data_IF_015157665131
#
_entry.id   IF_015157665131
#
_cell.length_a   1.000
_cell.length_b   1.000
_cell.length_c   1.000
_cell.angle_alpha   90.00
_cell.angle_beta   90.00
_cell.angle_gamma   90.00
#
_symmetry.space_group_name_H-M   'P 1'
#
loop_
_entity.id
_entity.type
_entity.pdbx_description
1 polymer ?
#
# COMPACT_ATOMS: atom_id res chain seq x y z
N UNK A 1 -19.62 -36.21 -33.14
CA UNK A 1 -18.96 -35.03 -33.30
C UNK A 1 -20.24 -33.83 -32.60
N UNK A 2 -19.70 -33.06 -31.89
CA UNK A 2 -20.67 -32.42 -31.00
C UNK A 2 -20.15 -31.06 -31.81
N UNK A 3 -21.28 -30.10 -31.65
CA UNK A 3 -21.36 -28.87 -32.48
C UNK A 3 -21.23 -28.06 -31.37
N UNK A 4 -19.98 -26.85 -31.42
CA UNK A 4 -19.47 -25.91 -30.46
C UNK A 4 -20.27 -24.34 -30.81
N UNK A 5 -20.92 -24.25 -29.62
CA UNK A 5 -22.10 -23.33 -30.11
C UNK A 5 -21.40 -21.72 -29.79
N UNK A 6 -19.59 -21.98 -29.42
CA UNK A 6 -19.35 -20.40 -28.78
C UNK A 6 -18.32 -19.24 -30.02
N UNK A 7 -18.85 -19.90 -31.51
CA UNK A 7 -18.49 -19.01 -32.58
C UNK A 7 -18.52 -17.53 -32.83
N UNK A 8 -20.17 -17.05 -32.28
CA UNK A 8 -20.51 -15.79 -32.79
C UNK A 8 -21.14 -15.26 -31.99
N UNK A 9 -20.38 -14.57 -31.16
CA UNK A 9 -20.81 -13.55 -30.49
C UNK A 9 -19.91 -11.88 -30.25
N UNK A 10 -19.93 -10.90 -31.35
CA UNK A 10 -20.04 -9.73 -31.76
C UNK A 10 -20.85 -9.08 -31.06
N UNK A 11 -20.25 -8.62 -29.77
CA UNK A 11 -21.44 -7.71 -28.93
C UNK A 11 -21.02 -5.95 -29.24
N UNK A 12 -21.82 -5.31 -30.02
CA UNK A 12 -21.94 -4.04 -29.85
C UNK A 12 -22.57 -3.15 -28.90
N UNK A 13 -21.92 -2.45 -27.89
CA UNK A 13 -22.57 -1.82 -26.57
C UNK A 13 -22.51 -0.28 -27.18
N UNK A 14 -24.01 0.24 -27.43
CA UNK A 14 -23.77 1.14 -27.60
C UNK A 14 -24.43 1.77 -26.05
N UNK A 15 -23.91 2.90 -25.16
CA UNK A 15 -24.16 3.68 -24.25
C UNK A 15 -24.78 4.91 -24.71
N UNK A 16 -25.62 5.68 -23.85
CA UNK A 16 -26.62 6.55 -23.96
C UNK A 16 -25.90 7.45 -22.43
N UNK A 17 -25.67 8.52 -22.42
CA UNK A 17 -25.49 8.93 -21.06
C UNK A 17 -26.84 9.58 -20.67
N UNK A 18 -27.20 9.41 -19.58
CA UNK A 18 -28.34 10.22 -18.75
C UNK A 18 -27.20 10.73 -17.18
N UNK A 19 -27.42 11.55 -16.73
CA UNK A 19 -27.09 12.41 -15.32
C UNK A 19 -27.45 13.21 -15.16
N UNK A 20 -28.16 13.87 -13.89
CA UNK A 20 -27.54 12.97 -12.47
C UNK A 20 -29.31 12.98 -11.44
N UNK A 21 -28.98 12.66 -10.18
CA UNK A 21 -29.10 13.31 -8.96
C UNK A 21 -28.49 12.58 -7.92
N UNK A 22 -28.48 12.88 -6.98
CA UNK A 22 -27.82 12.62 -5.54
C UNK A 22 -28.66 11.37 -4.44
N UNK A 23 -28.23 10.39 -4.23
CA UNK A 23 -29.44 10.21 -2.63
C UNK A 23 -28.21 9.20 -2.36
N UNK A 24 -27.93 9.76 -0.69
CA UNK A 24 -27.50 8.41 0.01
C UNK A 24 -28.23 7.57 0.16
N UNK A 25 -27.91 6.07 0.31
CA UNK A 25 -28.33 5.15 0.82
C UNK A 25 -27.61 4.17 1.66
N UNK A 26 -27.98 4.13 2.80
CA UNK A 26 -27.55 3.19 4.04
C UNK A 26 -28.23 1.64 3.27
N UNK A 27 -27.67 0.66 3.26
CA UNK A 27 -27.16 -0.43 3.08
C UNK A 27 -27.26 -1.09 4.06
N UNK A 28 -28.10 -1.47 5.08
CA UNK A 28 -28.23 -2.64 6.29
C UNK A 28 -28.02 -4.06 5.36
N UNK A 29 -27.72 -4.65 5.75
CA UNK A 29 -27.48 -6.47 5.35
C UNK A 29 -28.73 -6.87 5.73
N UNK A 30 -29.81 -7.13 5.05
CA UNK A 30 -31.02 -7.81 4.86
C UNK A 30 -31.59 -8.09 3.38
N UNK A 31 -31.87 -9.30 2.93
CA UNK A 31 -33.05 -9.49 1.33
C UNK A 31 -31.53 -9.04 0.11
N UNK A 32 -30.78 -10.42 -0.04
CA UNK A 32 -30.39 -10.36 -1.62
C UNK A 32 -31.29 -11.52 -1.73
N UNK A 33 -31.95 -11.15 -2.60
CA UNK A 33 -32.85 -11.68 -3.77
C UNK A 33 -33.16 -11.23 -5.20
N UNK A 34 -31.60 -11.76 -5.78
CA UNK A 34 -31.42 -11.42 -7.24
C UNK A 34 -32.13 -12.23 -8.01
N UNK A 35 -33.02 -12.10 -8.95
CA UNK A 35 -33.79 -12.68 -10.01
C UNK A 35 -32.80 -13.08 -10.92
N UNK A 36 -31.70 -14.31 -11.19
CA UNK A 36 -30.81 -14.54 -12.29
C UNK A 36 -31.96 -15.17 -13.58
N UNK A 37 -32.45 -14.39 -14.28
CA UNK A 37 -32.87 -14.48 -15.83
C UNK A 37 -31.79 -15.27 -16.68
N UNK A 38 -31.76 -16.71 -16.76
CA UNK A 38 -31.25 -17.46 -17.40
C UNK A 38 -30.55 -16.88 -18.44
N UNK A 39 -28.89 -16.87 -18.87
CA UNK A 39 -28.33 -17.04 -19.88
C UNK A 39 -26.99 -17.87 -19.54
N UNK A 40 -27.72 -18.72 -20.39
CA UNK A 40 -26.21 -19.73 -20.87
C UNK A 40 -24.86 -19.76 -21.09
N UNK A 41 -24.30 -18.44 -21.14
CA UNK A 41 -23.11 -17.77 -21.03
C UNK A 41 -22.41 -18.33 -19.73
N UNK A 42 -23.08 -17.79 -18.33
CA UNK A 42 -22.68 -17.59 -17.03
C UNK A 42 -22.40 -19.21 -16.71
N UNK A 43 -23.21 -20.34 -17.18
CA UNK A 43 -22.72 -21.85 -16.66
C UNK A 43 -21.15 -22.47 -17.51
N UNK A 44 -21.23 -21.55 -18.86
CA UNK A 44 -19.76 -22.15 -19.20
C UNK A 44 -18.68 -21.66 -18.38
N UNK A 45 -18.22 -20.53 -17.98
CA UNK A 45 -17.51 -19.78 -17.39
C UNK A 45 -17.39 -20.36 -15.82
N UNK A 46 -18.46 -21.14 -14.82
CA UNK A 46 -18.46 -21.85 -14.09
C UNK A 46 -17.49 -23.33 -14.00
N UNK A 47 -17.93 -24.05 -15.26
CA UNK A 47 -17.36 -25.14 -15.94
C UNK A 47 -16.13 -25.10 -16.33
N UNK A 48 -15.55 -23.97 -16.51
CA UNK A 48 -13.92 -23.89 -17.21
C UNK A 48 -13.21 -23.40 -16.29
N UNK A 49 -13.92 -23.06 -14.73
CA UNK A 49 -12.95 -22.66 -13.43
C UNK A 49 -12.89 -24.08 -12.42
N UNK A 50 -13.57 -25.21 -12.71
CA UNK A 50 -13.88 -26.53 -11.52
C UNK A 50 -12.67 -27.65 -12.09
N UNK A 51 -12.62 -26.99 -13.72
CA UNK A 51 -11.27 -28.11 -13.78
C UNK A 51 -9.89 -27.72 -13.89
N UNK A 52 -9.77 -26.78 -13.21
CA UNK A 52 -8.28 -26.10 -13.32
C UNK A 52 -7.87 -25.92 -12.05
N UNK A 53 -8.61 -26.34 -10.64
CA UNK A 53 -8.42 -26.55 -9.36
C UNK A 53 -7.95 -28.11 -9.23
N UNK A 54 -8.27 -28.90 -9.55
CA UNK A 54 -7.48 -30.21 -9.32
C UNK A 54 -6.13 -30.76 -9.69
N UNK A 55 -5.27 -29.76 -10.38
CA UNK A 55 -3.83 -30.36 -10.38
C UNK A 55 -2.83 -29.13 -9.69
N UNK A 56 -2.92 -29.51 -8.15
CA UNK A 56 -1.96 -29.29 -7.04
C UNK A 56 -1.89 -29.50 -5.91
N UNK A 57 -3.02 -30.24 -5.47
CA UNK A 57 -3.12 -31.05 -4.28
C UNK A 57 -2.21 -32.40 -4.00
N UNK A 58 -0.95 -32.49 -4.31
CA UNK A 58 0.07 -33.34 -4.15
C UNK A 58 1.79 -33.21 -3.99
N UNK A 59 2.13 -32.39 -3.00
CA UNK A 59 3.11 -32.36 -2.32
C UNK A 59 3.55 -31.36 -1.83
N UNK A 60 3.00 -31.75 -0.48
CA UNK A 60 3.14 -31.12 0.67
C UNK A 60 2.70 -32.08 2.33
N UNK A 61 3.57 -32.40 2.34
CA UNK A 61 3.66 -33.60 3.39
C UNK A 61 5.23 -34.10 3.74
N UNK A 62 6.22 -33.29 4.42
CA UNK A 62 7.09 -34.22 5.56
C UNK A 62 7.86 -32.77 5.82
N UNK A 63 7.64 -32.53 7.07
CA UNK A 63 8.62 -32.43 8.04
C UNK A 63 8.15 -31.85 9.48
N UNK A 64 7.86 -32.62 10.48
CA UNK A 64 8.01 -32.08 11.58
C UNK A 64 9.43 -32.22 12.32
N UNK A 65 9.91 -31.32 13.62
CA UNK A 65 10.59 -31.57 14.76
C UNK A 65 11.97 -31.52 14.41
N UNK A 66 12.77 -30.32 15.46
CA UNK A 66 13.75 -30.40 16.28
C UNK A 66 13.77 -29.02 16.54
N UNK A 67 14.26 -28.70 17.67
CA UNK A 67 14.75 -29.01 19.23
C UNK A 67 14.27 -27.85 20.26
N UNK A 68 13.96 -28.04 21.46
CA UNK A 68 14.35 -27.24 22.72
C UNK A 68 15.87 -27.37 23.20
N UNK A 69 16.24 -26.29 23.50
CA UNK A 69 17.60 -25.71 24.71
C UNK A 69 17.60 -23.96 24.74
N UNK A 70 18.77 -23.36 25.34
CA UNK A 70 18.31 -23.57 26.59
C UNK A 70 18.61 -21.86 27.46
N UNK A 71 18.20 -22.09 28.84
CA UNK A 71 19.19 -21.95 30.16
C UNK A 71 20.37 -20.89 30.20
N UNK A 72 19.96 -19.87 30.56
CA UNK A 72 21.23 -18.89 31.30
C UNK A 72 20.70 -17.18 31.39
N UNK A 73 20.29 -17.10 32.41
CA UNK A 73 21.17 -16.27 33.69
C UNK A 73 22.13 -15.26 33.86
N UNK A 74 21.91 -14.80 34.26
CA UNK A 74 21.32 -14.01 35.65
C UNK A 74 22.26 -12.41 35.81
N UNK A 75 21.83 -11.83 36.86
CA UNK A 75 22.62 -10.62 37.88
C UNK A 75 22.67 -9.48 37.55
N UNK A 76 21.69 -8.30 37.93
CA UNK A 76 22.28 -7.68 39.42
C UNK A 76 23.43 -6.39 39.11
N UNK A 77 23.68 -5.30 39.78
CA UNK A 77 22.95 -4.89 40.25
C UNK A 77 22.84 -3.36 40.53
N UNK A 78 22.33 -2.05 41.03
CA UNK A 78 22.81 -1.11 42.40
C UNK A 78 23.46 -0.05 41.61
N UNK A 79 23.34 1.34 42.28
CA UNK A 79 23.71 2.95 42.70
C UNK A 79 23.56 3.99 41.66
N UNK A 80 23.02 4.76 42.45
CA UNK A 80 22.62 5.35 43.86
C UNK A 80 23.30 7.16 43.68
N UNK A 81 22.60 7.95 43.62
CA UNK A 81 22.66 9.40 44.71
C UNK A 81 22.32 10.76 43.64
N UNK A 82 21.27 10.90 44.45
CA UNK A 82 21.25 12.59 43.61
C UNK A 82 22.51 13.53 44.05
N UNK A 83 22.09 15.10 43.29
CA UNK A 83 22.13 16.02 43.48
C UNK A 83 22.02 17.32 43.19
N UNK A 84 21.12 17.87 43.35
CA UNK A 84 20.29 19.04 43.23
C UNK A 84 21.79 20.33 42.90
N UNK A 85 21.64 20.87 41.69
CA UNK A 85 22.07 22.74 41.63
C UNK A 85 21.13 23.41 40.71
N UNK A 86 20.71 24.62 40.91
CA UNK A 86 19.65 25.38 40.83
C UNK A 86 20.46 26.43 39.73
N UNK A 87 19.38 26.71 38.61
CA UNK A 87 19.02 27.80 37.56
C UNK A 87 20.26 28.86 37.28
N UNK A 88 20.30 28.52 35.82
CA UNK A 88 21.11 29.67 34.97
C UNK A 88 19.97 29.77 33.44
N UNK A 89 18.88 30.90 33.65
CA UNK A 89 18.20 31.43 32.36
C UNK A 89 19.59 32.06 31.55
N UNK A 90 19.72 31.45 30.74
CA UNK A 90 20.41 31.98 29.32
C UNK A 90 19.65 32.14 28.15
N UNK A 91 18.78 32.80 27.55
CA UNK A 91 18.40 32.78 26.14
C UNK A 91 19.52 32.96 24.81
N UNK A 92 19.75 31.73 24.66
CA UNK A 92 20.72 31.37 23.42
C UNK A 92 19.62 30.89 22.32
N UNK A 93 19.74 31.86 21.19
CA UNK A 93 19.17 31.27 19.94
C UNK A 93 19.65 29.70 19.68
N UNK A 94 18.94 28.61 19.99
CA UNK A 94 19.11 27.18 19.77
C UNK A 94 18.73 27.37 18.24
N UNK A 95 19.33 27.28 17.11
CA UNK A 95 19.20 27.16 15.38
C UNK A 95 18.76 25.36 16.73
N UNK A 96 17.37 24.62 15.98
CA UNK A 96 17.53 23.88 16.03
C UNK A 96 17.68 23.04 14.96
N UNK A 97 19.30 21.85 15.24
CA UNK A 97 19.99 21.50 14.80
C UNK A 97 18.75 20.10 14.73
N UNK A 98 18.03 20.04 13.41
CA UNK A 98 17.00 19.12 13.21
C UNK A 98 17.84 17.72 13.75
N UNK A 99 17.32 17.31 15.09
CA UNK A 99 17.46 16.03 15.78
C UNK A 99 16.83 15.12 14.23
N UNK A 100 17.79 14.34 13.50
CA UNK A 100 17.18 13.20 12.55
C UNK A 100 16.40 12.17 13.57
N UNK A 101 14.63 12.90 13.41
CA UNK A 101 14.15 12.10 14.06
C UNK A 101 14.03 10.61 13.71
N UNK A 102 14.05 9.96 14.57
CA UNK A 102 14.28 8.03 14.13
C UNK A 102 12.97 7.40 14.20
N UNK A 103 12.05 8.37 14.34
CA UNK A 103 10.82 8.00 14.47
C UNK A 103 10.20 7.31 13.49
N UNK A 104 10.76 7.83 12.19
CA UNK A 104 10.45 6.97 11.05
C UNK A 104 11.42 5.50 10.58
N UNK A 105 12.57 5.74 10.83
CA UNK A 105 13.16 4.38 10.83
C UNK A 105 12.91 3.60 9.98
N UNK A 106 11.57 3.16 10.84
CA UNK A 106 11.49 1.44 11.20
C UNK A 106 10.37 1.66 9.33
N UNK A 107 9.64 2.83 8.62
CA UNK A 107 8.88 2.80 7.63
C UNK A 107 9.68 3.66 6.59
N UNK A 108 10.83 3.95 6.39
CA UNK A 108 11.68 5.21 5.99
C UNK A 108 11.99 3.49 4.79
N UNK A 109 11.78 3.83 3.11
CA UNK A 109 12.17 3.40 2.33
C UNK A 109 11.46 3.57 0.66
N UNK A 110 11.69 3.13 -0.35
CA UNK A 110 10.79 3.00 -1.36
C UNK A 110 10.22 1.71 -1.24
N UNK A 111 8.86 2.19 -1.59
CA UNK A 111 7.09 1.24 -1.88
C UNK A 111 6.91 1.19 -3.28
N UNK A 112 6.31 0.06 -3.13
CA UNK A 112 5.75 -0.04 -4.83
C UNK A 112 4.64 0.60 -4.87
N UNK A 113 4.25 1.31 -5.54
CA UNK A 113 3.09 2.00 -5.98
C UNK A 113 2.86 1.90 -7.82
N UNK A 114 2.76 0.76 -8.17
CA UNK A 114 2.58 0.66 -9.76
C UNK A 114 1.53 0.04 -10.31
N UNK A 115 0.63 0.63 -10.84
CA UNK A 115 -0.49 0.02 -10.86
C UNK A 115 -0.85 -0.66 -12.93
N UNK A 116 -0.85 -2.18 -13.18
CA UNK A 116 -0.49 -2.50 -14.35
C UNK A 116 0.32 -2.64 -14.92
N UNK A 117 0.61 -1.69 -15.95
CA UNK A 117 1.73 -1.24 -16.69
C UNK A 117 2.52 -0.23 -16.43
N UNK A 118 1.80 0.68 -15.63
CA UNK A 118 2.17 1.86 -15.31
C UNK A 118 3.32 1.87 -13.85
N UNK A 119 4.43 2.19 -13.93
CA UNK A 119 5.21 1.99 -12.77
C UNK A 119 5.80 3.29 -12.01
N UNK A 120 5.48 2.95 -10.66
CA UNK A 120 5.42 4.01 -9.67
C UNK A 120 5.97 4.11 -8.45
N UNK A 121 6.37 4.72 -7.61
CA UNK A 121 7.04 4.70 -6.06
C UNK A 121 6.62 5.86 -5.81
N UNK A 122 6.41 4.94 -4.16
CA UNK A 122 6.79 6.03 -3.08
C UNK A 122 7.88 5.91 -2.33
N UNK A 123 8.82 7.12 -2.53
CA UNK A 123 10.04 7.19 -1.12
C UNK A 123 9.33 7.80 0.18
N UNK A 124 9.79 7.18 1.27
CA UNK A 124 9.60 7.77 2.86
C UNK A 124 10.59 8.03 2.93
N UNK A 125 11.19 9.62 3.43
CA UNK A 125 11.95 9.84 3.89
C UNK A 125 12.29 9.48 5.72
N UNK A 126 13.60 10.35 6.15
CA UNK A 126 13.76 10.00 7.50
C UNK A 126 13.02 11.17 8.37
N UNK A 127 12.23 12.02 7.86
CA UNK A 127 11.04 13.21 8.39
C UNK A 127 10.01 12.53 8.20
N UNK A 128 9.38 10.95 7.23
CA UNK A 128 7.99 10.80 7.52
C UNK A 128 7.22 11.54 6.12
N UNK A 129 8.01 12.29 5.35
CA UNK A 129 7.45 12.84 3.78
C UNK A 129 7.70 11.59 3.32
N UNK A 130 6.30 11.53 2.05
CA UNK A 130 6.44 10.78 0.79
C UNK A 130 6.52 11.65 -0.02
N UNK A 131 7.61 11.43 -1.14
CA UNK A 131 8.01 11.47 -2.41
C UNK A 131 7.53 10.37 -3.16
N UNK A 132 6.67 10.80 -4.22
CA UNK A 132 6.15 10.30 -5.49
C UNK A 132 6.65 10.14 -6.74
N UNK A 133 6.93 9.01 -7.13
CA UNK A 133 8.09 9.46 -8.55
C UNK A 133 7.24 7.80 -9.55
N UNK A 134 7.49 8.32 -11.00
CA UNK A 134 6.92 7.31 -11.79
C UNK A 134 7.77 7.65 -12.81
N UNK A 135 8.00 6.44 -13.59
CA UNK A 135 8.97 5.95 -14.66
C UNK A 135 8.41 5.93 -15.50
N UNK A 136 8.72 6.96 -16.62
CA UNK A 136 7.80 7.34 -17.96
C UNK A 136 8.29 6.14 -18.73
N UNK A 137 9.71 5.50 -18.79
CA UNK A 137 9.86 4.73 -20.09
C UNK A 137 9.26 3.38 -19.75
N UNK A 138 8.21 3.26 -19.11
CA UNK A 138 7.30 1.72 -19.40
C UNK A 138 6.31 1.52 -20.17
N UNK A 139 5.39 0.94 -19.82
CA UNK A 139 4.11 1.05 -20.95
C UNK A 139 3.16 1.72 -20.96
N UNK A 140 2.71 2.62 -19.92
CA UNK A 140 1.96 3.62 -19.60
C UNK A 140 2.04 4.62 -20.32
N UNK A 141 3.38 4.99 -20.25
CA UNK A 141 4.04 6.08 -20.93
C UNK A 141 4.46 6.19 -21.91
N UNK A 142 4.86 7.38 -22.38
CA UNK A 142 5.59 7.43 -23.97
C UNK A 142 6.58 8.59 -23.83
N UNK A 143 7.49 8.64 -22.61
CA UNK A 143 8.69 9.34 -22.09
C UNK A 143 10.08 8.37 -22.49
N UNK A 144 11.42 9.23 -21.51
CA UNK A 144 12.27 8.69 -21.57
C UNK A 144 12.52 7.49 -20.56
N UNK A 145 13.71 6.81 -20.37
CA UNK A 145 13.80 5.56 -19.83
C UNK A 145 14.78 6.01 -18.61
N UNK A 146 13.58 7.62 -17.75
CA UNK A 146 13.57 7.86 -16.84
C UNK A 146 12.44 8.17 -15.88
N UNK A 147 13.40 8.25 -14.29
CA UNK A 147 11.92 8.92 -13.38
C UNK A 147 11.99 10.45 -13.34
N UNK A 148 10.35 10.78 -13.11
CA UNK A 148 10.65 11.82 -12.31
C UNK A 148 9.20 11.78 -11.59
N UNK A 149 9.72 12.93 -10.27
CA UNK A 149 8.83 13.47 -9.68
C UNK A 149 7.20 13.34 -10.26
N UNK A 150 5.93 13.08 -9.39
CA UNK A 150 4.65 13.13 -9.56
C UNK A 150 4.35 14.33 -9.85
N UNK A 151 3.83 14.52 -11.17
CA UNK A 151 3.04 15.82 -11.72
C UNK A 151 0.86 15.60 -11.20
N UNK A 152 0.38 16.50 -11.31
CA UNK A 152 -1.34 16.97 -11.61
C UNK A 152 -1.88 15.70 -12.01
N UNK A 153 -1.00 15.18 -13.46
CA UNK A 153 -1.95 14.01 -14.41
C UNK A 153 -1.57 12.67 -13.68
N UNK A 154 -0.41 12.00 -12.73
CA UNK A 154 0.18 10.98 -12.23
C UNK A 154 -0.82 10.59 -11.30
N UNK A 155 -0.95 9.28 -11.13
CA UNK A 155 -2.24 8.74 -9.78
C UNK A 155 -1.90 8.60 -8.51
N UNK A 156 -0.60 9.22 -8.54
CA UNK A 156 -0.17 9.45 -7.38
C UNK A 156 0.60 10.71 -7.11
N UNK A 157 -0.01 11.83 -7.90
CA UNK A 157 0.54 13.05 -7.79
C UNK A 157 0.26 13.85 -6.32
N UNK A 158 -0.56 13.22 -6.09
CA UNK A 158 -1.49 14.53 -4.88
C UNK A 158 -0.88 13.69 -3.71
N UNK A 159 0.10 12.69 -3.46
CA UNK A 159 0.10 12.27 -2.30
C UNK A 159 1.71 12.91 -1.66
N UNK A 160 2.36 13.23 -2.93
CA UNK A 160 3.71 14.21 -2.61
C UNK A 160 4.16 15.12 -1.59
N UNK A 161 4.80 15.44 -0.99
CA UNK A 161 5.08 16.22 0.39
C UNK A 161 3.98 15.72 1.37
N UNK A 162 3.05 14.82 1.52
CA UNK A 162 1.71 14.35 2.56
C UNK A 162 3.28 14.20 3.44
N UNK A 163 2.81 14.07 5.00
CA UNK A 163 3.60 13.71 5.83
C UNK A 163 3.19 12.57 6.59
N UNK A 164 3.57 11.50 6.98
CA UNK A 164 3.22 10.05 7.85
C UNK A 164 3.28 11.50 9.31
N UNK A 165 1.99 10.74 10.02
CA UNK A 165 2.02 11.06 11.67
C UNK A 165 2.75 9.26 12.07
N UNK A 166 3.24 9.61 13.70
CA UNK A 166 3.54 7.91 14.21
C UNK A 166 2.80 8.09 15.03
N UNK A 167 2.17 6.97 15.36
CA UNK A 167 0.71 6.52 16.29
C UNK A 167 1.61 6.13 17.21
N UNK A 168 0.86 6.03 18.50
CA UNK A 168 1.18 5.48 19.72
C UNK A 168 1.40 4.60 19.87
N UNK A 169 0.65 3.55 18.85
CA UNK A 169 0.77 2.07 18.52
C UNK A 169 1.97 1.53 17.78
N UNK A 170 3.09 2.22 17.52
CA UNK A 170 3.64 2.02 16.79
C UNK A 170 3.49 2.05 15.21
N UNK A 171 1.94 2.36 14.93
CA UNK A 171 1.19 2.24 13.44
C UNK A 171 2.05 3.32 12.80
N UNK A 172 1.41 3.94 11.41
CA UNK A 172 1.60 5.56 10.80
C UNK A 172 0.33 5.76 9.54
N UNK A 173 0.20 7.11 10.45
CA UNK A 173 -1.09 7.42 9.21
C UNK A 173 -0.57 8.23 8.87
N UNK A 174 -1.46 8.40 7.43
CA UNK A 174 -0.94 9.62 6.43
C UNK A 174 -2.43 9.69 6.10
N UNK A 175 -2.81 11.32 5.83
CA UNK A 175 -4.01 12.20 5.52
C UNK A 175 -4.20 12.12 4.12
N UNK A 176 -5.37 11.60 3.11
CA UNK A 176 -5.56 11.32 1.97
C UNK A 176 -6.79 11.92 1.83
N UNK A 177 -6.82 12.82 0.79
CA UNK A 177 -7.84 13.46 0.66
C UNK A 177 -9.37 13.63 1.56
N UNK A 178 -8.54 13.91 2.20
CA UNK A 178 -9.03 14.21 4.48
C UNK A 178 -9.96 13.05 4.59
N UNK A 179 -9.34 11.83 4.45
CA UNK A 179 -9.38 10.84 5.13
C UNK A 179 -7.74 10.07 5.37
N UNK A 180 -7.82 9.42 6.99
CA UNK A 180 -6.87 8.70 7.50
C UNK A 180 -7.21 7.54 6.46
N UNK A 181 -5.55 7.41 6.40
CA UNK A 181 -4.93 5.87 5.72
C UNK A 181 -4.36 5.77 6.97
N UNK A 182 -4.42 4.23 7.36
CA UNK A 182 -3.27 3.85 8.24
C UNK A 182 -2.60 2.89 7.83
N UNK A 183 -1.21 2.48 8.23
CA UNK A 183 0.08 1.97 7.88
C UNK A 183 0.16 1.26 9.03
N UNK A 184 -0.46 -0.10 9.27
CA UNK A 184 -0.44 -1.36 10.07
C UNK A 184 1.13 -1.82 10.61
N UNK A 185 1.88 -1.79 11.51
CA UNK A 185 3.30 -1.84 11.53
C UNK A 185 3.02 -3.75 12.26
N UNK A 186 4.24 -4.00 12.08
CA UNK A 186 4.44 -5.24 13.20
C UNK A 186 6.42 -5.08 12.35
N UNK A 187 6.93 -5.04 13.53
CA UNK A 187 8.30 -4.35 13.55
C UNK A 187 8.64 -3.44 12.72
N UNK A 188 9.16 -4.24 11.84
CA UNK A 188 9.62 -3.17 10.44
C UNK A 188 8.84 -3.05 9.15
N UNK A 189 8.04 -4.27 9.22
CA UNK A 189 7.20 -4.63 8.09
C UNK A 189 5.85 -4.15 8.48
N UNK A 190 5.05 -2.99 6.98
CA UNK A 190 3.60 -2.91 6.97
C UNK A 190 3.11 -4.45 6.83
N UNK A 191 2.28 -4.50 8.04
CA UNK A 191 1.40 -5.61 7.90
C UNK A 191 0.03 -5.65 7.27
N UNK A 192 -0.61 -4.41 7.31
CA UNK A 192 -2.06 -4.22 6.64
C UNK A 192 -1.83 -2.49 6.22
N UNK A 193 -2.34 -2.37 5.34
CA UNK A 193 -2.83 -0.94 4.99
C UNK A 193 -4.36 -0.90 5.51
N UNK A 194 -5.32 0.13 6.22
CA UNK A 194 -6.26 0.43 6.78
C UNK A 194 -6.95 1.67 6.38
N UNK A 195 -8.06 1.80 5.47
CA UNK A 195 -8.82 3.37 5.32
C UNK A 195 -10.50 3.10 5.45
N UNK A 196 -11.18 3.70 5.90
CA UNK A 196 -12.82 3.88 6.27
C UNK A 196 -13.52 2.48 6.71
N UNK A 197 -12.45 1.96 7.49
CA UNK A 197 -12.96 0.67 7.95
C UNK A 197 -12.42 -0.57 7.28
N UNK A 198 -12.11 -0.31 5.71
CA UNK A 198 -11.48 -1.46 5.51
C UNK A 198 -9.80 -1.81 5.24
N UNK A 199 -9.55 -2.80 5.29
CA UNK A 199 -7.93 -3.26 5.66
C UNK A 199 -7.77 -4.32 4.68
N UNK A 200 -6.43 -4.01 3.99
CA UNK A 200 -5.70 -4.89 3.07
C UNK A 200 -4.18 -5.85 3.56
N UNK A 201 -4.37 -6.44 3.87
CA UNK A 201 -2.57 -7.08 4.18
C UNK A 201 -1.59 -7.53 3.19
N UNK A 202 -1.96 -6.80 1.81
CA UNK A 202 -1.12 -6.68 0.43
C UNK A 202 -1.95 -5.51 -0.33
N UNK A 203 -1.23 -5.63 -1.78
CA UNK A 203 -1.24 -4.05 -2.45
C UNK A 203 -2.84 -3.61 -1.61
N UNK A 204 -3.10 -2.29 -1.76
CA UNK A 204 -4.14 -2.00 -1.51
C UNK A 204 -4.16 -0.40 -2.86
N UNK A 205 -5.27 -0.32 -3.22
CA UNK A 205 -5.99 1.07 -4.48
C UNK A 205 -6.98 1.19 -3.69
N UNK A 206 -6.45 2.39 -3.69
CA UNK A 206 -8.37 3.41 -3.27
C UNK A 206 -8.17 4.35 -3.99
N UNK A 207 -9.68 5.04 -3.33
CA UNK A 207 -9.80 6.83 -4.27
C UNK A 207 -10.52 7.48 -3.08
N UNK A 208 -9.64 8.39 -2.10
CA UNK A 208 -10.33 8.78 -1.53
C UNK A 208 -10.27 10.68 -1.42
N UNK A 209 -11.84 11.17 -1.21
CA UNK A 209 -11.42 12.41 -1.81
C UNK A 209 -11.24 12.87 -3.36
N UNK A 210 -11.21 11.98 -3.54
CA UNK A 210 -10.63 12.53 -5.09
C UNK A 210 -9.01 12.20 -5.36
N UNK A 211 -8.65 11.65 -4.67
CA UNK A 211 -6.90 11.44 -4.42
C UNK A 211 -7.07 9.90 -4.74
N UNK A 212 -6.63 9.30 -5.55
CA UNK A 212 -5.75 7.77 -5.40
C UNK A 212 -4.62 7.60 -4.85
N UNK A 213 -5.03 6.40 -4.70
CA UNK A 213 -3.95 5.77 -3.51
C UNK A 213 -3.74 4.61 -3.73
N UNK A 214 -2.26 3.75 -4.09
CA UNK A 214 -1.82 2.55 -3.94
C UNK A 214 -0.78 2.58 -3.62
N UNK A 215 -0.34 1.48 -2.60
CA UNK A 215 0.63 0.96 -2.08
C UNK A 215 0.91 -0.52 -1.92
N UNK A 216 1.67 -0.93 -2.21
CA UNK A 216 2.26 -2.74 -2.24
C UNK A 216 2.86 -2.58 -0.35
N UNK A 217 2.53 -2.96 0.65
CA UNK A 217 3.00 -2.88 1.71
C UNK A 217 4.48 -3.53 1.84
N UNK A 218 5.19 -4.53 1.15
CA UNK A 218 6.53 -4.72 0.88
C UNK A 218 7.52 -3.40 0.16
N UNK A 219 8.71 -3.26 0.91
CA UNK A 219 9.23 -2.23 0.06
C UNK A 219 10.14 -3.01 -1.28
N UNK A 220 9.73 -2.05 -2.20
CA UNK A 220 11.18 -2.66 -3.26
C UNK A 220 12.30 -2.55 -3.04
N UNK A 221 12.93 -4.10 -3.15
CA UNK A 221 14.52 -4.77 -3.14
C UNK A 221 15.51 -4.63 -4.19
N UNK A 222 14.33 -4.76 -5.45
CA UNK A 222 15.07 -4.90 -6.91
C UNK A 222 15.58 -3.22 -7.40
N UNK A 223 15.22 -2.20 -6.49
CA UNK A 223 15.29 -0.40 -6.63
C UNK A 223 15.44 -0.50 -5.58
N UNK A 224 16.54 0.84 -6.00
CA UNK A 224 16.69 1.78 -4.36
C UNK A 224 16.51 3.42 -4.83
N UNK A 225 16.20 3.83 -3.94
CA UNK A 225 16.32 5.29 -4.05
C UNK A 225 17.83 6.37 -4.69
N UNK A 226 18.80 5.54 -4.60
CA UNK A 226 20.11 5.83 -5.56
C UNK A 226 19.89 5.76 -7.16
N UNK A 227 19.36 4.67 -6.91
CA UNK A 227 19.10 3.94 -8.44
C UNK A 227 17.85 5.10 -9.10
N UNK A 228 16.95 5.29 -8.48
CA UNK A 228 15.75 6.80 -9.32
C UNK A 228 16.55 7.41 -9.28
N UNK A 229 17.55 8.61 -8.46
CA UNK A 229 17.63 9.71 -8.29
C UNK A 229 19.28 9.96 -9.60
N UNK A 230 19.03 8.86 -9.85
CA UNK A 230 20.58 8.49 -10.36
C UNK A 230 20.25 8.51 -11.92
N UNK A 231 18.74 8.04 -12.03
CA UNK A 231 18.51 7.95 -13.24
C UNK A 231 16.77 9.07 -13.87
N UNK A 232 17.19 10.40 -12.95
CA UNK A 232 16.34 11.30 -13.05
C UNK A 232 16.20 12.02 -14.89
N UNK A 233 14.91 12.23 -15.43
CA UNK A 233 14.82 13.09 -16.04
C UNK A 233 15.42 14.08 -15.91
N UNK A 234 16.31 15.00 -17.70
CA UNK A 234 17.08 16.16 -17.48
C UNK A 234 15.83 17.11 -17.83
#
# INVERSE_FOLDING_TARGET
MANNPCKDARILLRMKPTFPQFSFIFFTFSDFAVRISHSRAVLCLIKNMETKMHMNAKLMTALMALALSACGGGGSSSGGSASSVASTAQSSSSSVASSESTEFNEIMGLYDASSGVDNNYYYIDSSGTLTAYNYLGDGADAGDNCYREAVEDDVNADITGSSLNAESSGDYSIDIGGNTVTLEMTGDEITRISAGGISAGGSMSLTLGGVSFRLTPDRATDLSIDDITSMMCE
#
